data_IF_272564619444
#
_entry.id   IF_272564619444
#
_cell.length_a   1.000
_cell.length_b   1.000
_cell.length_c   1.000
_cell.angle_alpha   90.00
_cell.angle_beta   90.00
_cell.angle_gamma   90.00
#
_symmetry.space_group_name_H-M   'P 1'
#
loop_
_entity.id
_entity.type
_entity.pdbx_description
1 polymer ?
#
# COMPACT_ATOMS: atom_id res chain seq x y z
N UNK A 1 34.53 34.29 -33.14
CA UNK A 1 33.67 33.29 -33.03
C UNK A 1 34.24 32.21 -33.14
N UNK A 2 33.37 31.84 -32.15
CA UNK A 2 32.18 30.52 -31.79
C UNK A 2 33.32 29.28 -31.24
N UNK A 3 33.00 28.76 -30.36
CA UNK A 3 31.76 28.66 -29.63
C UNK A 3 32.54 27.57 -28.37
N UNK A 4 32.35 28.06 -27.00
CA UNK A 4 32.15 27.35 -25.98
C UNK A 4 31.13 26.82 -25.38
N UNK A 5 31.30 24.87 -26.10
CA UNK A 5 29.73 24.44 -25.81
C UNK A 5 30.51 23.72 -24.52
N UNK A 6 29.75 24.40 -22.72
CA UNK A 6 29.35 24.20 -21.54
C UNK A 6 28.49 23.43 -21.62
N UNK A 7 29.00 21.85 -21.55
CA UNK A 7 28.65 20.50 -21.37
C UNK A 7 27.91 20.91 -20.37
N UNK A 8 26.61 21.31 -19.75
CA UNK A 8 26.24 20.58 -18.66
C UNK A 8 25.77 19.15 -18.51
N UNK A 9 26.32 19.26 -17.49
CA UNK A 9 26.04 17.56 -17.51
C UNK A 9 24.37 17.62 -16.64
N UNK A 10 23.25 16.44 -17.15
CA UNK A 10 21.86 16.57 -17.08
C UNK A 10 22.63 15.65 -15.44
N UNK A 11 22.37 16.00 -14.47
CA UNK A 11 22.41 15.01 -13.39
C UNK A 11 21.22 14.59 -13.01
N UNK A 12 20.83 13.50 -13.23
CA UNK A 12 19.39 12.95 -13.55
C UNK A 12 19.29 12.83 -11.85
N UNK A 13 18.20 13.39 -11.40
CA UNK A 13 18.07 13.79 -9.93
C UNK A 13 17.49 12.29 -9.60
N UNK A 14 18.16 11.46 -8.93
CA UNK A 14 17.93 9.74 -8.56
C UNK A 14 16.92 10.27 -6.93
N UNK A 15 15.25 9.77 -7.41
CA UNK A 15 14.18 9.86 -6.41
C UNK A 15 14.39 8.33 -5.90
N UNK A 16 14.51 8.49 -4.45
CA UNK A 16 14.40 6.52 -3.65
C UNK A 16 13.51 7.04 -2.71
N UNK A 17 12.96 5.89 -2.44
CA UNK A 17 11.82 5.53 -1.44
C UNK A 17 12.42 4.50 -0.39
N UNK A 18 12.31 4.96 0.84
CA UNK A 18 12.74 3.67 1.83
C UNK A 18 11.42 3.88 2.66
N UNK A 19 11.17 2.38 3.49
CA UNK A 19 10.22 1.64 4.54
C UNK A 19 10.95 1.37 5.53
N UNK A 20 11.00 1.46 6.80
CA UNK A 20 11.78 1.03 8.31
C UNK A 20 9.93 0.64 8.81
N UNK A 21 10.22 -0.90 8.66
CA UNK A 21 8.92 -1.61 8.97
C UNK A 21 9.31 -2.95 9.39
N UNK A 22 8.50 -3.12 10.59
CA UNK A 22 8.56 -4.95 11.06
C UNK A 22 6.91 -5.14 10.73
N UNK A 23 6.08 -4.53 10.15
CA UNK A 23 4.72 -4.80 10.53
C UNK A 23 4.05 -6.02 9.74
N UNK A 24 3.31 -7.32 10.18
CA UNK A 24 2.46 -6.39 11.72
C UNK A 24 2.96 -6.65 12.51
N UNK A 25 3.80 -7.05 13.21
CA UNK A 25 4.16 -7.18 14.70
C UNK A 25 4.52 -5.88 15.13
N UNK A 26 4.81 -5.00 14.85
CA UNK A 26 4.67 -3.18 15.13
C UNK A 26 3.70 -2.71 13.97
N UNK A 27 2.87 -2.00 14.26
CA UNK A 27 1.92 -1.10 13.80
C UNK A 27 2.55 0.67 13.39
N UNK A 28 3.77 0.90 13.68
CA UNK A 28 4.54 1.55 13.33
C UNK A 28 5.57 1.81 12.09
N UNK A 29 4.92 2.64 11.25
CA UNK A 29 6.01 2.62 9.99
C UNK A 29 6.61 3.80 10.06
N UNK A 30 7.73 3.67 9.44
CA UNK A 30 8.85 5.41 9.02
C UNK A 30 9.22 5.32 7.70
N UNK A 31 8.44 6.00 6.89
CA UNK A 31 8.81 6.43 5.29
C UNK A 31 9.57 7.59 4.96
N UNK A 32 10.40 7.23 4.17
CA UNK A 32 11.10 9.04 3.60
C UNK A 32 11.03 8.32 2.42
N UNK A 33 11.15 9.66 1.55
CA UNK A 33 11.15 9.99 0.37
C UNK A 33 12.94 10.40 0.15
N UNK A 34 14.08 10.47 -0.56
CA UNK A 34 14.97 10.87 -1.08
C UNK A 34 15.15 11.15 -2.07
N UNK A 35 15.90 12.33 -2.13
CA UNK A 35 16.08 13.11 -3.65
C UNK A 35 17.57 13.07 -3.69
N UNK A 36 18.45 12.51 -4.32
CA UNK A 36 19.94 12.78 -4.47
C UNK A 36 20.41 12.28 -3.36
N UNK A 37 20.08 11.48 -2.17
CA UNK A 37 20.39 10.90 -1.35
C UNK A 37 20.65 11.86 -0.28
N UNK A 38 19.47 13.12 0.02
CA UNK A 38 19.15 13.67 1.17
C UNK A 38 17.20 13.74 1.27
N UNK A 39 17.17 13.22 2.34
CA UNK A 39 15.90 12.71 2.84
C UNK A 39 15.23 14.31 2.97
N UNK A 40 14.08 14.16 1.74
CA UNK A 40 12.76 15.42 1.14
C UNK A 40 11.98 15.18 2.03
N UNK A 41 11.48 14.47 2.74
CA UNK A 41 10.28 14.04 3.31
C UNK A 41 10.19 13.00 4.31
N UNK A 42 9.30 12.92 5.79
CA UNK A 42 9.63 11.59 6.17
C UNK A 42 8.29 11.69 6.51
N UNK A 43 7.68 10.26 6.95
CA UNK A 43 6.26 10.21 7.23
C UNK A 43 6.10 9.07 8.57
N UNK A 44 5.27 9.56 9.36
CA UNK A 44 5.32 8.09 10.31
C UNK A 44 3.95 8.06 10.75
N UNK A 45 3.90 6.43 10.04
CA UNK A 45 2.22 5.94 10.56
C UNK A 45 2.16 5.15 11.32
N UNK A 46 1.15 5.37 12.00
CA UNK A 46 0.73 4.14 13.45
C UNK A 46 -0.92 3.42 12.37
N UNK A 47 -0.74 2.19 11.63
CA UNK A 47 -1.86 1.71 11.57
C UNK A 47 -3.01 1.25 12.42
N UNK A 48 -3.83 1.83 12.59
CA UNK A 48 -4.94 1.45 13.89
C UNK A 48 -5.88 0.26 13.12
N UNK A 49 -6.34 0.04 11.87
CA UNK A 49 -7.14 -0.71 11.21
C UNK A 49 -6.14 -0.92 10.00
N UNK A 50 -6.14 -2.03 9.58
CA UNK A 50 -5.31 -2.75 8.37
C UNK A 50 -6.57 -2.99 7.01
N UNK A 51 -7.95 -3.35 7.18
CA UNK A 51 -8.86 -3.06 6.28
C UNK A 51 -8.68 -4.51 5.14
N UNK A 52 -9.73 -4.08 4.51
CA UNK A 52 -9.29 -5.29 3.39
C UNK A 52 -9.97 -4.48 2.04
N UNK A 53 -9.27 -5.38 1.00
CA UNK A 53 -9.81 -4.92 -0.31
C UNK A 53 -10.79 -5.09 -0.93
N UNK A 54 -11.93 -4.76 -1.07
CA UNK A 54 -13.41 -5.14 -1.72
C UNK A 54 -13.33 -6.47 -2.83
N UNK A 55 -13.95 -7.03 -2.73
CA UNK A 55 -14.13 -7.98 -4.24
C UNK A 55 -13.67 -7.38 -5.76
N UNK A 56 -12.95 -7.88 -6.50
CA UNK A 56 -13.11 -7.63 -8.03
C UNK A 56 -13.86 -6.80 -9.01
N UNK A 57 -15.39 -7.43 -8.33
CA UNK A 57 -16.59 -6.78 -9.06
C UNK A 57 -16.35 -5.23 -8.93
N UNK A 58 -16.20 -4.68 -7.65
CA UNK A 58 -15.93 -3.13 -6.95
C UNK A 58 -14.91 -2.24 -7.91
N UNK A 59 -13.74 -2.95 -8.19
CA UNK A 59 -12.64 -2.69 -8.82
C UNK A 59 -12.76 -2.17 -10.29
N UNK A 60 -13.88 -2.31 -11.34
CA UNK A 60 -14.18 -1.65 -12.20
C UNK A 60 -14.18 -0.38 -12.67
N UNK A 61 -14.68 0.20 -11.33
CA UNK A 61 -15.78 1.61 -11.70
C UNK A 61 -14.10 2.78 -11.96
N UNK A 62 -12.87 2.31 -11.03
CA UNK A 62 -12.23 3.28 -10.61
C UNK A 62 -10.73 3.07 -12.16
N UNK A 63 -10.86 1.97 -12.68
CA UNK A 63 -10.00 1.74 -13.58
C UNK A 63 -10.16 2.35 -15.10
N UNK A 64 -11.98 2.41 -15.24
CA UNK A 64 -12.40 3.14 -16.93
C UNK A 64 -12.72 5.00 -17.10
N UNK A 65 -12.10 5.79 -15.85
CA UNK A 65 -12.40 7.01 -16.04
C UNK A 65 -11.55 7.19 -16.90
N UNK A 66 -9.98 7.16 -17.17
CA UNK A 66 -8.90 7.60 -17.42
C UNK A 66 -8.39 7.33 -19.36
N UNK A 67 -9.47 7.58 -19.91
CA UNK A 67 -9.22 7.78 -21.67
C UNK A 67 -8.40 9.05 -21.88
N UNK A 68 -7.59 9.66 -21.32
CA UNK A 68 -6.48 10.93 -21.50
C UNK A 68 -5.52 10.45 -21.69
N UNK A 69 -4.75 10.39 -23.27
CA UNK A 69 -3.19 9.66 -23.60
C UNK A 69 -2.74 10.89 -22.75
N UNK A 70 -1.06 10.37 -22.08
CA UNK A 70 -0.04 10.96 -21.28
C UNK A 70 -0.31 11.14 -20.20
N UNK A 71 -0.29 9.96 -19.03
CA UNK A 71 -0.38 9.83 -17.60
C UNK A 71 0.83 9.17 -17.46
N UNK A 72 1.87 9.78 -16.61
CA UNK A 72 3.57 9.41 -15.93
C UNK A 72 2.77 7.81 -15.28
N UNK A 73 3.17 6.43 -15.41
CA UNK A 73 2.61 5.58 -14.66
C UNK A 73 2.14 6.00 -13.28
N UNK A 74 0.71 5.95 -13.31
CA UNK A 74 -0.13 6.11 -12.63
C UNK A 74 0.00 5.26 -11.57
N UNK A 75 0.42 5.01 -10.26
CA UNK A 75 0.46 4.12 -9.66
C UNK A 75 -1.24 3.79 -8.50
N UNK A 76 -1.71 3.79 -9.17
CA UNK A 76 -3.13 3.25 -8.77
C UNK A 76 -2.84 1.87 -7.97
N UNK A 77 -2.83 2.77 -6.58
CA UNK A 77 -3.28 2.07 -5.26
C UNK A 77 -4.34 1.16 -5.13
N UNK A 78 -4.63 -0.04 -4.49
CA UNK A 78 -5.82 -0.30 -4.08
C UNK A 78 -6.05 0.32 -3.04
N UNK A 79 -7.71 0.36 -2.96
CA UNK A 79 -8.00 1.49 -1.93
C UNK A 79 -8.74 0.00 -1.21
N UNK A 80 -8.48 -0.35 0.07
CA UNK A 80 -8.74 -0.79 1.21
C UNK A 80 -10.29 -0.30 1.94
N UNK A 81 -10.96 -1.35 2.15
CA UNK A 81 -12.78 -1.02 3.00
C UNK A 81 -12.21 -1.21 4.62
N UNK A 82 -12.00 -0.18 5.23
CA UNK A 82 -12.36 -0.20 7.24
C UNK A 82 -10.68 -0.21 7.37
N UNK A 83 -10.29 0.80 6.36
CA UNK A 83 -8.99 0.95 6.88
C UNK A 83 -8.66 2.80 7.62
N UNK A 84 -7.57 2.11 8.81
CA UNK A 84 -7.24 3.50 9.30
C UNK A 84 -6.13 3.74 10.10
N UNK A 85 -5.93 4.68 9.40
CA UNK A 85 -4.09 5.02 9.66
C UNK A 85 -3.89 6.39 10.26
N UNK A 86 -3.01 6.93 11.28
CA UNK A 86 -2.67 8.06 11.53
C UNK A 86 -1.05 8.17 11.23
N UNK A 87 -1.23 9.80 10.82
CA UNK A 87 -0.10 10.09 10.13
C UNK A 87 0.32 11.22 10.76
N UNK A 88 1.92 10.89 11.09
CA UNK A 88 2.09 12.40 11.26
C UNK A 88 3.60 12.79 10.84
N UNK A 89 3.92 14.19 9.80
CA UNK A 89 4.35 14.17 9.71
C UNK A 89 5.12 16.04 9.84
N UNK A 90 6.22 15.93 9.28
CA UNK A 90 6.86 17.68 9.91
C UNK A 90 7.82 17.93 10.29
N UNK A 91 8.49 18.61 11.10
CA UNK A 91 9.89 18.97 11.58
C UNK A 91 9.85 19.81 13.37
N UNK A 92 10.25 19.46 14.46
CA UNK A 92 10.03 19.64 15.71
C UNK A 92 8.20 20.24 15.74
N UNK A 93 8.69 21.45 16.18
CA UNK A 93 7.26 22.05 17.03
C UNK A 93 6.03 22.17 15.98
N UNK A 94 6.38 22.10 14.80
CA UNK A 94 5.47 21.65 13.58
C UNK A 94 4.92 20.54 12.86
N UNK A 95 5.46 19.59 14.23
CA UNK A 95 4.50 18.27 13.48
C UNK A 95 3.23 18.43 13.36
N UNK A 96 2.75 17.64 12.36
CA UNK A 96 0.81 17.28 12.41
C UNK A 96 1.14 16.04 12.16
N UNK A 97 -0.32 15.40 13.27
CA UNK A 97 -0.70 14.38 13.23
C UNK A 97 -2.13 14.53 13.14
N UNK A 98 -2.79 13.53 11.87
CA UNK A 98 -4.13 13.35 11.18
C UNK A 98 -4.46 11.80 10.93
N UNK A 99 -5.50 11.57 11.11
CA UNK A 99 -6.30 9.99 11.09
C UNK A 99 -6.83 10.18 9.56
N UNK A 100 -6.69 9.00 9.00
CA UNK A 100 -7.16 8.69 8.11
C UNK A 100 -8.34 7.56 8.07
N UNK A 101 -9.47 7.38 7.58
CA UNK A 101 -10.61 6.59 7.07
C UNK A 101 -10.65 6.61 6.14
N UNK A 102 -10.61 5.08 5.67
CA UNK A 102 -11.95 4.99 4.14
C UNK A 102 -12.62 4.06 4.75
N UNK A 103 -14.01 4.18 4.50
CA UNK A 103 -14.85 3.34 4.65
C UNK A 103 -15.96 3.08 3.12
N UNK A 104 -16.19 1.81 2.90
CA UNK A 104 -16.87 2.21 1.86
C UNK A 104 -18.58 1.91 1.93
N UNK A 105 -19.37 2.96 1.07
CA UNK A 105 -20.57 3.19 1.47
C UNK A 105 -21.07 3.00 -0.11
N UNK A 106 -22.21 1.84 -0.05
CA UNK A 106 -22.87 1.12 -1.49
C UNK A 106 -21.76 1.33 -2.78
N UNK A 107 -20.92 0.84 -2.48
CA UNK A 107 -19.78 0.46 -3.17
C UNK A 107 -18.56 1.18 -3.54
N UNK A 108 -18.48 2.58 -2.99
CA UNK A 108 -18.22 3.91 -3.07
C UNK A 108 -17.02 4.11 -1.96
N UNK A 109 -15.79 4.35 -1.82
CA UNK A 109 -14.40 4.53 -0.90
C UNK A 109 -15.09 5.75 -0.36
N UNK A 110 -15.32 6.14 0.55
CA UNK A 110 -15.39 7.84 1.29
C UNK A 110 -14.11 7.83 1.94
N UNK A 111 -13.66 8.75 1.57
CA UNK A 111 -12.23 9.23 2.36
C UNK A 111 -12.57 10.45 3.24
N UNK A 112 -11.68 9.92 4.59
CA UNK A 112 -12.30 10.69 5.24
C UNK A 112 -10.69 11.54 6.37
N UNK A 113 -10.25 12.36 6.50
CA UNK A 113 -9.58 13.17 7.24
C UNK A 113 -9.88 13.53 8.51
N UNK A 114 -9.43 12.94 9.36
CA UNK A 114 -9.54 13.75 11.21
C UNK A 114 -8.55 14.87 11.90
N UNK A 115 -8.67 16.02 12.35
CA UNK A 115 -7.55 16.39 12.46
C UNK A 115 -8.04 17.29 13.65
N UNK A 116 -7.18 18.10 13.79
CA UNK A 116 -7.22 18.63 15.56
C UNK A 116 -6.84 17.95 16.56
N UNK A 117 -6.93 18.49 17.74
CA UNK A 117 -6.82 17.91 18.85
C UNK A 117 -8.30 16.95 19.24
N UNK A 118 -7.60 15.62 19.56
CA UNK A 118 -8.82 14.69 19.68
C UNK A 118 -9.56 14.10 18.44
N UNK A 119 -8.75 14.60 17.49
CA UNK A 119 -9.72 14.67 16.06
C UNK A 119 -11.21 15.06 15.98
N UNK A 120 -11.47 16.09 16.44
CA UNK A 120 -12.54 16.80 16.64
C UNK A 120 -13.27 17.50 15.24
N UNK A 121 -12.18 17.45 14.63
CA UNK A 121 -12.50 18.24 12.84
C UNK A 121 -12.11 16.73 11.76
N UNK A 122 -13.28 16.88 11.09
CA UNK A 122 -13.53 15.93 10.03
C UNK A 122 -13.96 16.15 8.59
N UNK A 123 -13.25 16.31 7.77
CA UNK A 123 -13.44 16.34 6.06
C UNK A 123 -13.24 15.06 5.32
N UNK A 124 -14.15 15.31 4.63
CA UNK A 124 -14.75 13.70 3.63
C UNK A 124 -14.63 14.16 2.07
N UNK A 125 -14.65 13.07 1.28
CA UNK A 125 -14.52 13.17 -0.51
C UNK A 125 -15.18 11.53 -0.24
N UNK A 126 -15.82 11.65 -1.50
CA UNK A 126 -15.53 10.71 -2.52
C UNK A 126 -15.23 10.75 -3.93
N UNK A 127 -14.41 11.08 -3.52
CA UNK A 127 -13.65 11.42 -5.57
C UNK A 127 -12.29 10.89 -5.36
N UNK A 128 -11.77 11.32 -4.17
CA UNK A 128 -10.02 10.61 -4.09
C UNK A 128 -9.27 10.72 -3.09
N UNK A 129 -8.18 10.20 -2.94
CA UNK A 129 -7.50 10.78 -1.37
C UNK A 129 -6.44 11.93 -1.75
N UNK A 130 -6.64 12.07 -2.63
CA UNK A 130 -5.88 13.64 -3.07
C UNK A 130 -6.98 14.77 -2.83
N UNK A 131 -8.03 14.41 -3.53
CA UNK A 131 -9.32 15.88 -3.07
C UNK A 131 -9.27 16.02 -1.52
N UNK A 132 -9.48 14.94 -1.06
CA UNK A 132 -10.00 15.60 0.22
C UNK A 132 -8.76 15.83 1.01
N UNK A 133 -7.33 15.43 0.68
CA UNK A 133 -5.72 15.81 1.66
C UNK A 133 -6.18 17.22 0.49
N UNK A 134 -6.41 17.62 -0.53
CA UNK A 134 -6.23 19.37 -0.76
C UNK A 134 -7.51 19.95 0.01
N UNK A 135 -8.16 19.37 0.15
CA UNK A 135 -9.77 20.44 0.77
C UNK A 135 -9.28 20.71 2.46
N UNK A 136 -8.17 19.74 3.03
CA UNK A 136 -8.13 19.35 4.80
C UNK A 136 -6.86 20.27 4.51
N UNK A 137 -5.66 20.71 3.67
CA UNK A 137 -4.78 21.87 3.30
C UNK A 137 -5.83 23.35 3.13
N UNK A 138 -6.89 23.56 2.12
CA UNK A 138 -7.54 24.55 2.10
C UNK A 138 -8.10 25.25 3.32
N UNK A 139 -9.24 23.93 4.18
CA UNK A 139 -9.22 24.45 5.31
C UNK A 139 -7.90 25.15 6.62
N UNK A 140 -7.09 24.49 6.08
CA UNK A 140 -6.18 24.86 7.20
C UNK A 140 -5.42 26.23 7.02
N UNK A 141 -4.88 26.30 5.64
CA UNK A 141 -4.11 27.24 5.28
C UNK A 141 -4.54 27.54 4.03
N UNK A 142 -5.64 28.15 3.74
CA UNK A 142 -6.68 28.83 2.35
C UNK A 142 -5.67 29.56 1.38
N UNK A 143 -4.67 30.20 1.49
CA UNK A 143 -3.79 31.10 0.96
C UNK A 143 -3.03 30.14 0.21
N UNK A 144 -2.18 28.84 0.21
CA UNK A 144 -1.08 28.23 0.40
C UNK A 144 -1.12 27.07 -0.73
N UNK A 145 -0.44 27.72 -1.78
CA UNK A 145 -0.62 26.26 -3.20
C UNK A 145 -0.07 24.97 -2.95
N UNK A 146 0.28 24.83 -1.93
CA UNK A 146 1.55 23.67 -1.15
C UNK A 146 0.57 21.83 -1.48
N UNK A 147 0.54 21.24 -1.87
CA UNK A 147 -0.75 20.02 -2.03
C UNK A 147 0.43 18.99 -1.40
N UNK A 148 -0.16 18.17 -0.63
CA UNK A 148 0.42 17.07 -0.12
C UNK A 148 -0.77 15.91 -0.65
N UNK A 149 0.54 15.04 -1.20
CA UNK A 149 -0.31 13.40 -1.89
C UNK A 149 -0.85 13.10 -0.54
N UNK A 150 -2.14 12.96 -1.06
CA UNK A 150 -3.01 12.21 -0.30
C UNK A 150 -3.22 10.52 -0.17
N UNK A 151 -2.41 10.18 -1.43
CA UNK A 151 -1.76 8.40 -1.50
C UNK A 151 -0.73 8.56 0.10
N UNK A 152 0.40 9.19 -0.25
CA UNK A 152 1.52 9.34 1.02
C UNK A 152 0.93 9.62 2.00
N UNK A 153 -0.44 10.29 1.94
CA UNK A 153 -1.40 11.00 3.52
C UNK A 153 -1.44 9.73 4.47
N UNK A 154 -2.41 9.05 3.15
CA UNK A 154 -3.11 7.93 4.11
C UNK A 154 -2.30 6.49 3.79
N UNK A 155 -0.97 6.49 3.53
CA UNK A 155 0.33 4.94 3.88
C UNK A 155 -0.45 4.49 2.77
N UNK A 156 -0.87 4.60 1.59
CA UNK A 156 -1.24 3.50 0.44
C UNK A 156 -0.33 3.15 -0.41
N UNK A 157 0.67 3.80 -0.07
CA UNK A 157 1.98 3.27 -0.50
C UNK A 157 2.94 2.61 0.06
N UNK A 158 2.68 2.07 1.33
CA UNK A 158 3.35 1.47 2.32
C UNK A 158 3.49 -0.09 1.84
N UNK A 159 4.34 -0.91 1.80
CA UNK A 159 4.42 -2.19 0.72
C UNK A 159 4.59 -2.76 2.09
N UNK A 160 4.37 -2.92 3.32
CA UNK A 160 4.85 -3.89 4.43
C UNK A 160 2.99 -4.06 4.84
N UNK A 161 2.09 -3.02 4.47
CA UNK A 161 0.78 -2.95 4.55
C UNK A 161 0.17 -4.05 3.82
N UNK A 162 0.67 -3.56 2.27
CA UNK A 162 -0.27 -4.18 1.14
C UNK A 162 0.39 -5.43 1.42
N UNK A 163 1.60 -6.24 1.33
CA UNK A 163 1.91 -7.37 1.34
C UNK A 163 1.36 -7.87 2.67
N UNK A 164 0.59 -7.94 3.60
CA UNK A 164 0.11 -7.99 4.80
C UNK A 164 -1.35 -8.54 4.46
N UNK A 165 -1.56 -7.24 3.84
CA UNK A 165 -3.10 -7.41 3.22
C UNK A 165 -3.84 -8.65 2.39
N UNK A 166 -2.87 -8.54 1.37
CA UNK A 166 -2.56 -9.67 0.05
C UNK A 166 -2.82 -11.08 1.08
N UNK A 167 -1.83 -11.17 1.68
CA UNK A 167 -1.54 -12.78 2.43
C UNK A 167 -2.66 -13.07 3.13
N UNK A 168 -3.36 -12.27 3.90
CA UNK A 168 -4.14 -12.53 4.79
C UNK A 168 -5.76 -13.08 3.60
N UNK A 169 -5.63 -12.21 2.42
CA UNK A 169 -6.71 -12.32 2.22
C UNK A 169 -6.54 -14.09 0.83
N UNK A 170 -5.15 -14.36 0.64
CA UNK A 170 -4.76 -15.73 -0.09
C UNK A 170 -4.89 -16.53 1.10
N UNK A 171 -4.61 -16.37 2.49
CA UNK A 171 -4.50 -17.49 3.48
C UNK A 171 -6.27 -17.58 3.68
N UNK A 172 -7.22 -17.04 3.23
CA UNK A 172 -8.88 -17.63 2.55
C UNK A 172 -9.21 -18.23 1.63
N UNK A 173 -7.75 -18.85 1.21
CA UNK A 173 -7.95 -19.65 0.17
C UNK A 173 -7.34 -20.63 0.09
N UNK A 174 -6.61 -21.02 1.73
CA UNK A 174 -6.64 -22.66 1.83
C UNK A 174 -8.31 -23.08 2.12
N UNK A 175 -8.75 -23.64 1.46
CA UNK A 175 -10.11 -24.59 1.33
C UNK A 175 -10.13 -25.26 2.53
N UNK A 176 -10.22 -24.81 3.58
CA UNK A 176 -10.55 -26.46 4.21
C UNK A 176 -10.49 -28.05 3.46
N UNK A 177 -10.05 -28.97 3.80
CA UNK A 177 -9.94 -29.90 3.34
C UNK A 177 -11.25 -30.52 3.71
N UNK A 178 -12.15 -29.97 4.50
CA UNK A 178 -13.57 -30.21 4.52
C UNK A 178 -14.25 -30.05 3.18
N UNK A 179 -14.04 -29.26 2.06
CA UNK A 179 -14.39 -29.31 1.05
C UNK A 179 -13.42 -29.59 -0.29
N UNK A 180 -12.70 -30.90 -0.42
CA UNK A 180 -11.94 -31.19 -0.90
C UNK A 180 -13.07 -32.52 -1.52
N UNK A 181 -13.85 -32.89 -2.63
CA UNK A 181 -13.97 -33.98 -3.03
C UNK A 181 -13.13 -35.20 -2.69
N UNK A 182 -13.44 -35.85 -2.37
CA UNK A 182 -12.77 -37.11 -1.49
C UNK A 182 -12.22 -37.84 -2.57
N UNK A 183 -12.33 -37.95 -3.99
CA UNK A 183 -11.55 -38.21 -4.95
C UNK A 183 -10.37 -37.34 -5.48
N UNK A 184 -10.34 -36.34 -4.75
CA UNK A 184 -9.59 -35.59 -5.65
C UNK A 184 -8.20 -34.84 -4.19
N UNK A 185 -8.64 -35.60 -2.99
CA UNK A 185 -7.94 -35.97 -1.96
C UNK A 185 -7.08 -37.57 -1.97
N UNK A 186 -7.87 -37.93 -2.58
CA UNK A 186 -7.22 -39.57 -3.06
C UNK A 186 -6.09 -39.33 -3.59
N UNK A 187 -6.51 -38.68 -4.97
CA UNK A 187 -5.76 -38.43 -5.85
C UNK A 187 -4.09 -37.98 -5.94
N UNK A 188 -4.14 -36.44 -4.79
CA UNK A 188 -2.99 -36.21 -4.26
C UNK A 188 -2.53 -37.22 -2.89
N UNK A 189 -3.38 -37.78 -2.46
CA UNK A 189 -2.66 -38.73 -1.17
C UNK A 189 -1.36 -39.67 -1.80
N UNK A 190 -1.77 -40.24 -3.02
CA UNK A 190 -1.61 -41.32 -4.12
C UNK A 190 -0.03 -40.86 -4.28
N UNK A 191 -0.76 -39.85 -5.11
CA UNK A 191 0.76 -39.01 -6.02
C UNK A 191 1.74 -38.34 -4.46
N UNK A 192 1.55 -38.14 -3.08
CA UNK A 192 2.32 -38.23 -2.75
C UNK A 192 3.05 -39.81 -2.27
N UNK A 193 2.34 -40.43 -2.03
CA UNK A 193 2.91 -41.68 -1.31
C UNK A 193 3.62 -42.20 -2.63
N UNK A 194 3.43 -42.56 -4.17
CA UNK A 194 4.52 -42.59 -4.99
C UNK A 194 5.51 -41.31 -5.29
N UNK A 195 5.62 -40.52 -4.69
CA UNK A 195 6.82 -39.83 -4.27
C UNK A 195 8.05 -40.46 -3.46
N UNK A 196 7.15 -40.39 -2.13
CA UNK A 196 7.84 -41.31 -1.04
C UNK A 196 8.45 -42.22 -1.30
N UNK A 197 7.72 -43.04 -2.07
CA UNK A 197 8.01 -44.65 -2.38
C UNK A 197 9.18 -44.77 -3.20
N UNK A 198 9.15 -43.93 -4.17
CA UNK A 198 10.04 -43.69 -5.29
C UNK A 198 11.82 -43.02 -4.33
N UNK A 199 11.40 -42.09 -3.34
CA UNK A 199 12.44 -41.24 -2.63
C UNK A 199 13.72 -42.65 -1.78
N UNK A 200 12.37 -43.06 -1.04
CA UNK A 200 12.73 -44.36 -0.47
C UNK A 200 13.69 -45.57 -1.15
N UNK A 201 13.09 -45.74 -2.21
CA UNK A 201 14.01 -46.68 -2.99
C UNK A 201 14.93 -46.23 -3.49
N UNK A 202 15.17 -44.81 -3.83
CA UNK A 202 16.50 -44.03 -4.33
C UNK A 202 17.72 -44.03 -3.08
N UNK A 203 16.94 -44.09 -1.97
CA UNK A 203 17.82 -44.12 -0.93
C UNK A 203 18.42 -45.16 -0.55
N UNK A 204 17.63 -46.13 -0.44
CA UNK A 204 17.90 -47.67 -0.11
C UNK A 204 19.04 -48.17 -1.39
N UNK A 205 19.03 -47.75 -2.53
CA UNK A 205 20.13 -48.10 -3.52
C UNK A 205 21.27 -47.40 -3.11
N UNK A 206 21.42 -46.17 -2.73
CA UNK A 206 22.66 -45.53 -2.29
C UNK A 206 23.26 -46.10 -0.93
N UNK A 207 22.45 -46.86 -0.31
CA UNK A 207 23.22 -47.46 0.80
C UNK A 207 24.05 -48.69 0.73
N UNK A 208 23.78 -49.52 -0.55
CA UNK A 208 24.36 -50.82 -0.91
C UNK A 208 24.82 -50.82 -1.86
N UNK A 209 25.70 -49.73 -2.16
CA UNK A 209 27.06 -49.60 -3.25
C UNK A 209 28.24 -49.26 -2.10
#
# INVERSE_FOLDING_TARGET
>A
MSSDISDKENIENTFQTEEESTYPSNNNIIYREHVNNVTKRSFNYIILKEGVYPNEITNKKQINNDNTKKKRLMRHYKIPNNYVVETTWGQASKKQTVRYEIIYIDNTPQFWIKYDSNFQHAISSTKSASNVASNYEKALRPETKSTISGPLLFGLQLESVRKTRESRRRGNLIKLAINYIPSTLEKHAKKLATKIQFNLKNDIKGIYH
#
